data_IF_604088275685
#
_entry.id   IF_604088275685
#
_cell.length_a   1.000
_cell.length_b   1.000
_cell.length_c   1.000
_cell.angle_alpha   90.00
_cell.angle_beta   90.00
_cell.angle_gamma   90.00
#
_symmetry.space_group_name_H-M   'P 1'
#
loop_
_entity.id
_entity.type
_entity.pdbx_description
1 polymer ?
#
# COMPACT_ATOMS: atom_id res chain seq x y z
N UNK A 1 31.21 -35.25 -18.89
CA UNK A 1 31.22 -34.41 -18.05
C UNK A 1 31.38 -32.79 -18.90
N UNK A 2 32.60 -32.41 -19.05
CA UNK A 2 32.63 -31.11 -19.08
C UNK A 2 32.23 -30.40 -20.37
N UNK A 3 31.21 -30.79 -21.19
CA UNK A 3 30.50 -30.11 -21.70
C UNK A 3 29.04 -29.58 -21.29
N UNK A 4 28.04 -30.08 -20.21
CA UNK A 4 27.27 -29.89 -19.64
C UNK A 4 27.44 -29.28 -18.26
N UNK A 5 28.81 -28.92 -17.82
CA UNK A 5 29.28 -28.08 -17.22
C UNK A 5 29.35 -26.68 -17.46
N UNK A 6 29.86 -26.58 -18.89
CA UNK A 6 29.81 -25.16 -19.78
C UNK A 6 28.43 -24.77 -20.05
N UNK A 7 27.51 -25.91 -20.20
CA UNK A 7 26.18 -25.12 -20.86
C UNK A 7 25.56 -25.00 -19.62
N UNK A 8 25.41 -25.83 -18.41
CA UNK A 8 24.58 -25.26 -17.30
C UNK A 8 25.05 -23.66 -16.73
N UNK A 9 26.81 -23.28 -16.66
CA UNK A 9 26.95 -22.22 -16.15
C UNK A 9 26.16 -20.94 -17.50
N UNK A 10 26.25 -21.47 -18.41
CA UNK A 10 25.98 -20.19 -19.89
C UNK A 10 24.03 -20.41 -19.35
N UNK A 11 23.54 -21.37 -18.88
CA UNK A 11 21.95 -21.39 -18.76
C UNK A 11 21.96 -20.67 -17.27
N UNK A 12 23.03 -20.69 -16.61
CA UNK A 12 23.00 -19.98 -15.01
C UNK A 12 23.07 -18.39 -15.33
N UNK A 13 23.78 -17.86 -16.33
CA UNK A 13 24.43 -16.56 -16.39
C UNK A 13 23.08 -16.19 -17.44
N UNK A 14 22.70 -16.62 -18.45
CA UNK A 14 21.46 -16.41 -19.03
C UNK A 14 19.93 -16.29 -18.04
N UNK A 15 20.12 -16.96 -16.98
CA UNK A 15 18.69 -16.71 -15.85
C UNK A 15 19.18 -15.36 -15.10
N UNK A 16 20.30 -15.15 -14.74
CA UNK A 16 20.66 -13.76 -13.99
C UNK A 16 20.44 -12.86 -14.69
N UNK A 17 20.80 -12.85 -15.84
CA UNK A 17 20.73 -11.56 -17.21
C UNK A 17 18.36 -11.50 -17.14
N UNK A 18 18.27 -12.50 -17.56
CA UNK A 18 16.62 -12.19 -17.39
C UNK A 18 15.83 -11.69 -16.03
N UNK A 19 16.12 -12.25 -14.93
CA UNK A 19 15.76 -11.83 -14.04
C UNK A 19 16.13 -10.36 -13.56
N UNK A 20 17.23 -9.66 -14.17
CA UNK A 20 18.11 -8.47 -14.04
C UNK A 20 16.97 -7.48 -15.06
N UNK A 21 16.87 -7.96 -16.31
CA UNK A 21 16.03 -7.34 -16.83
C UNK A 21 14.47 -7.04 -16.51
N UNK A 22 13.68 -8.06 -16.07
CA UNK A 22 12.83 -8.26 -15.62
C UNK A 22 12.59 -6.73 -14.24
N UNK A 23 13.34 -6.99 -13.29
CA UNK A 23 13.27 -6.39 -12.24
C UNK A 23 13.99 -4.47 -12.95
N UNK A 24 14.67 -4.64 -13.66
CA UNK A 24 14.90 -3.32 -14.55
C UNK A 24 13.56 -2.61 -14.99
N UNK A 25 12.74 -3.31 -16.04
CA UNK A 25 11.33 -3.46 -16.63
C UNK A 25 10.42 -2.57 -14.90
N UNK A 26 10.16 -3.62 -14.00
CA UNK A 26 9.25 -3.63 -13.44
C UNK A 26 9.59 -1.79 -12.85
N UNK A 27 10.97 -1.47 -12.83
CA UNK A 27 11.21 -0.31 -11.67
C UNK A 27 11.15 0.83 -12.79
N UNK A 28 11.58 0.50 -14.38
CA UNK A 28 10.55 1.61 -14.96
C UNK A 28 9.49 1.75 -15.35
N UNK A 29 8.52 0.79 -15.40
CA UNK A 29 7.35 0.99 -15.42
C UNK A 29 6.68 1.93 -14.44
N UNK A 30 7.42 1.56 -12.73
CA UNK A 30 6.96 2.04 -11.25
C UNK A 30 7.26 3.77 -11.58
N UNK A 31 8.54 4.26 -11.94
CA UNK A 31 9.15 5.26 -12.32
C UNK A 31 8.22 6.09 -13.25
N UNK A 32 7.65 5.78 -14.40
CA UNK A 32 6.85 6.48 -15.22
C UNK A 32 5.48 6.62 -14.82
N UNK A 33 4.96 5.57 -13.83
CA UNK A 33 3.56 5.32 -12.74
C UNK A 33 3.55 6.65 -11.86
N UNK A 34 4.63 7.12 -10.92
CA UNK A 34 5.08 8.02 -10.37
C UNK A 34 5.08 9.44 -10.91
N UNK A 35 5.96 9.51 -12.00
CA UNK A 35 5.73 10.67 -13.05
C UNK A 35 4.55 11.02 -13.78
N UNK A 36 3.48 9.71 -14.27
CA UNK A 36 2.34 10.13 -14.27
C UNK A 36 1.73 11.06 -13.35
N UNK A 37 1.54 10.22 -12.13
CA UNK A 37 0.85 11.03 -10.69
C UNK A 37 1.01 12.28 -10.81
N UNK A 38 2.54 12.71 -10.81
CA UNK A 38 3.36 14.02 -10.48
C UNK A 38 2.45 14.91 -11.28
N UNK A 39 2.67 14.48 -12.79
CA UNK A 39 1.93 15.55 -13.97
C UNK A 39 0.26 15.47 -13.79
N UNK A 40 -0.52 14.03 -13.28
CA UNK A 40 -1.91 14.57 -13.56
C UNK A 40 -2.01 15.69 -12.06
N UNK A 41 -1.18 15.13 -10.70
CA UNK A 41 -1.51 16.75 -9.54
C UNK A 41 -1.19 17.87 -10.12
N UNK A 42 0.11 18.23 -11.27
CA UNK A 42 -0.02 19.72 -11.63
C UNK A 42 -1.11 19.82 -12.45
N UNK A 43 -1.87 19.59 -13.44
CA UNK A 43 -2.39 19.49 -13.91
C UNK A 43 -3.96 19.88 -13.54
N UNK A 44 -4.42 19.00 -12.29
CA UNK A 44 -5.49 19.20 -11.77
C UNK A 44 -5.15 20.84 -10.69
N UNK A 45 -4.09 21.10 -10.11
CA UNK A 45 -4.11 22.44 -9.66
C UNK A 45 -4.05 23.43 -10.41
N UNK A 46 -3.35 23.46 -11.62
CA UNK A 46 -3.61 24.53 -12.92
C UNK A 46 -4.97 24.59 -13.08
N UNK A 47 -5.68 23.24 -12.84
CA UNK A 47 -7.36 23.21 -13.31
C UNK A 47 -8.08 23.91 -12.45
N UNK A 48 -7.94 23.90 -10.82
CA UNK A 48 -8.62 24.47 -9.98
C UNK A 48 -8.12 26.18 -9.94
N UNK A 49 -7.28 26.15 -10.51
CA UNK A 49 -6.41 27.62 -10.44
C UNK A 49 -7.00 28.44 -11.40
N UNK A 50 -7.66 27.98 -12.54
CA UNK A 50 -8.02 28.56 -13.71
C UNK A 50 -9.82 28.34 -13.19
N UNK A 51 -10.44 27.90 -12.47
CA UNK A 51 -11.60 27.30 -12.12
C UNK A 51 -12.12 28.69 -11.01
N UNK A 52 -10.73 29.18 -10.20
CA UNK A 52 -10.66 30.09 -9.18
C UNK A 52 -10.98 31.61 -9.81
N UNK A 53 -10.11 31.95 -11.10
CA UNK A 53 -9.69 33.05 -11.70
C UNK A 53 -11.16 32.98 -12.12
N UNK A 54 -12.13 32.24 -13.13
CA UNK A 54 -13.56 32.26 -13.80
C UNK A 54 -14.57 32.84 -12.67
N UNK A 55 -14.49 31.65 -11.66
CA UNK A 55 -15.50 31.91 -10.19
C UNK A 55 -15.14 33.51 -10.08
N UNK A 56 -13.99 34.21 -10.04
CA UNK A 56 -13.99 35.53 -9.29
C UNK A 56 -14.05 36.68 -10.07
N UNK A 57 -14.38 36.52 -12.04
CA UNK A 57 -15.18 37.28 -12.57
C UNK A 57 -16.44 37.17 -12.92
N UNK A 58 -16.96 36.49 -12.17
CA UNK A 58 -18.32 35.93 -12.35
C UNK A 58 -19.00 34.87 -13.59
N UNK A 59 -17.68 34.60 -14.51
CA UNK A 59 -18.38 33.93 -15.54
C UNK A 59 -18.32 32.62 -15.57
N UNK A 60 -19.35 31.87 -16.06
CA UNK A 60 -19.67 30.43 -16.45
C UNK A 60 -18.33 29.73 -16.45
N UNK A 61 -18.15 28.47 -15.55
CA UNK A 61 -17.34 27.60 -15.72
C UNK A 61 -17.35 26.53 -16.47
N UNK A 62 -16.34 26.07 -17.60
CA UNK A 62 -16.36 25.42 -18.70
C UNK A 62 -16.72 24.15 -18.19
N UNK A 63 -17.58 22.72 -18.80
CA UNK A 63 -17.69 21.61 -18.26
C UNK A 63 -16.28 20.88 -17.89
N UNK A 64 -15.32 20.75 -18.96
CA UNK A 64 -14.20 20.15 -18.80
C UNK A 64 -13.18 20.38 -17.56
N UNK A 65 -13.73 21.90 -17.25
CA UNK A 65 -12.31 22.09 -15.55
C UNK A 65 -13.13 21.47 -14.70
N UNK A 66 -14.08 20.97 -14.87
CA UNK A 66 -15.38 20.20 -13.60
C UNK A 66 -14.77 18.93 -13.48
N UNK A 67 -14.21 18.33 -14.54
CA UNK A 67 -13.78 17.11 -14.41
C UNK A 67 -12.79 16.58 -13.67
N UNK A 68 -13.26 15.91 -12.24
CA UNK A 68 -11.88 15.88 -11.84
C UNK A 68 -10.86 14.65 -12.01
N UNK A 69 -9.38 15.18 -12.17
CA UNK A 69 -7.85 14.61 -13.03
C UNK A 69 -7.70 13.67 -11.63
N UNK A 70 -7.86 12.17 -12.20
CA UNK A 70 -7.67 11.07 -11.57
C UNK A 70 -5.96 11.26 -11.67
N UNK A 71 -5.52 10.74 -10.07
CA UNK A 71 -4.25 10.61 -10.27
C UNK A 71 -4.06 9.14 -9.93
N UNK A 72 -2.86 8.58 -11.22
CA UNK A 72 -2.80 7.38 -11.69
C UNK A 72 -1.83 6.60 -10.68
N UNK A 73 -1.50 7.32 -10.16
CA UNK A 73 -0.41 6.99 -9.02
C UNK A 73 -0.82 5.61 -7.94
N UNK A 74 -2.15 6.80 -7.41
CA UNK A 74 -3.16 6.38 -6.20
C UNK A 74 -4.47 5.43 -7.03
N UNK A 75 -4.42 5.81 -8.14
CA UNK A 75 -5.59 5.56 -8.49
C UNK A 75 -5.41 4.48 -10.10
N UNK A 76 -4.90 3.68 -10.32
CA UNK A 76 -4.09 3.20 -11.44
C UNK A 76 -5.01 2.83 -12.15
N UNK A 77 -5.76 2.59 -13.71
CA UNK A 77 -6.26 1.88 -14.56
C UNK A 77 -5.73 0.79 -14.59
N UNK A 78 -6.41 -0.05 -15.38
CA UNK A 78 -6.03 -1.69 -15.52
C UNK A 78 -4.89 -1.78 -16.48
N UNK A 79 -4.16 -0.13 -17.81
CA UNK A 79 -3.60 -0.61 -18.55
C UNK A 79 -2.29 -0.24 -17.38
N UNK A 80 -1.95 0.87 -16.68
CA UNK A 80 -1.28 1.13 -15.47
C UNK A 80 -1.07 -0.26 -14.87
N UNK A 81 -1.35 -0.71 -14.27
CA UNK A 81 -1.29 -2.40 -13.49
C UNK A 81 -0.78 -3.40 -14.68
N UNK A 82 -1.24 -3.34 -16.18
CA UNK A 82 -0.56 -4.30 -17.32
C UNK A 82 0.83 -3.25 -16.80
N UNK A 83 1.03 -2.31 -17.43
CA UNK A 83 2.59 -1.83 -18.00
C UNK A 83 3.15 -2.15 -16.27
N UNK A 84 2.64 -2.49 -15.20
CA UNK A 84 3.89 -2.96 -14.33
C UNK A 84 4.05 -4.27 -13.91
N UNK A 85 3.23 -4.88 -14.77
CA UNK A 85 3.97 -6.84 -15.32
C UNK A 85 5.08 -6.76 -15.87
N UNK A 86 5.99 -7.73 -15.82
CA UNK A 86 7.01 -8.28 -16.63
C UNK A 86 6.55 -8.19 -17.92
N UNK A 87 7.63 -8.30 -18.82
CA UNK A 87 7.15 -8.03 -20.35
C UNK A 87 7.39 -9.71 -20.78
N UNK A 88 5.52 -10.00 -21.18
CA UNK A 88 5.66 -11.74 -21.51
C UNK A 88 6.89 -12.25 -21.77
N UNK A 89 8.02 -11.48 -23.04
CA UNK A 89 9.07 -12.11 -23.56
C UNK A 89 9.90 -12.88 -22.62
N UNK A 90 10.27 -11.72 -21.93
CA UNK A 90 11.54 -12.27 -20.44
C UNK A 90 10.51 -12.98 -19.25
N UNK A 91 9.61 -13.29 -19.28
CA UNK A 91 8.70 -14.59 -18.37
C UNK A 91 9.13 -15.80 -19.46
N UNK A 92 8.91 -15.75 -20.91
CA UNK A 92 9.11 -17.25 -21.42
C UNK A 92 10.34 -17.37 -21.05
N UNK A 93 11.25 -16.53 -21.13
CA UNK A 93 12.65 -16.92 -21.33
C UNK A 93 12.97 -17.61 -20.02
N UNK A 94 12.52 -17.07 -19.23
CA UNK A 94 12.92 -17.61 -17.93
C UNK A 94 12.28 -18.68 -17.73
N UNK A 95 11.25 -19.12 -17.85
CA UNK A 95 10.35 -20.21 -17.75
C UNK A 95 11.18 -21.47 -18.50
N UNK A 96 11.61 -21.29 -19.59
CA UNK A 96 12.06 -21.85 -20.66
C UNK A 96 13.99 -22.90 -20.05
N UNK A 97 14.73 -21.11 -19.36
CA UNK A 97 15.76 -21.36 -18.87
C UNK A 97 15.54 -21.89 -17.30
N UNK A 98 14.53 -21.99 -16.78
CA UNK A 98 14.70 -22.86 -14.97
C UNK A 98 14.69 -24.27 -15.67
N UNK A 99 15.89 -24.44 -14.70
CA UNK A 99 15.59 -26.09 -14.46
C UNK A 99 14.75 -26.74 -14.09
N UNK A 100 13.72 -27.48 -14.54
CA UNK A 100 12.80 -28.57 -13.69
C UNK A 100 13.07 -28.62 -12.31
N UNK A 101 12.84 -27.54 -11.46
CA UNK A 101 13.42 -27.80 -10.18
C UNK A 101 12.66 -29.35 -9.91
N UNK A 102 13.68 -30.20 -9.23
CA UNK A 102 13.53 -31.60 -9.35
C UNK A 102 12.68 -31.47 -8.12
N UNK A 103 11.41 -31.33 -7.93
CA UNK A 103 10.20 -30.86 -7.34
C UNK A 103 10.54 -32.00 -6.18
N UNK A 104 11.59 -31.59 -5.04
CA UNK A 104 11.78 -32.69 -3.66
C UNK A 104 10.37 -33.15 -4.15
N UNK A 105 10.15 -34.67 -3.97
CA UNK A 105 9.02 -35.53 -3.90
C UNK A 105 8.48 -35.09 -2.59
N UNK A 106 7.53 -34.23 -2.72
CA UNK A 106 6.25 -34.08 -1.98
C UNK A 106 5.38 -34.82 -2.64
N UNK A 107 5.74 -35.98 -3.00
CA UNK A 107 4.48 -37.13 -3.22
C UNK A 107 3.34 -36.12 -2.33
N UNK A 108 2.20 -35.48 -3.29
CA UNK A 108 1.08 -34.63 -2.62
C UNK A 108 0.63 -36.45 -2.55
N UNK A 109 0.18 -36.66 -1.10
CA UNK A 109 -0.22 -37.72 -0.95
C UNK A 109 -1.53 -37.22 -1.05
N UNK A 110 -2.50 -38.42 -1.98
CA UNK A 110 -4.06 -38.18 -2.24
C UNK A 110 -4.99 -37.93 -0.95
N UNK A 111 -4.40 -38.83 0.35
CA UNK A 111 -5.10 -38.39 1.27
C UNK A 111 -5.04 -37.81 2.18
N UNK A 112 -3.89 -36.58 1.87
CA UNK A 112 -3.92 -35.17 2.90
C UNK A 112 -4.57 -34.21 2.04
N UNK A 113 -5.42 -34.53 0.86
CA UNK A 113 -6.40 -33.60 -0.16
C UNK A 113 -7.78 -33.43 0.57
N UNK A 114 -7.81 -34.79 1.45
CA UNK A 114 -9.33 -34.92 1.83
C UNK A 114 -9.07 -34.54 3.26
N UNK A 115 -8.50 -34.25 3.91
CA UNK A 115 -7.54 -33.61 5.30
C UNK A 115 -8.05 -32.21 5.35
N UNK A 116 -7.75 -31.83 4.14
CA UNK A 116 -7.79 -29.79 4.27
C UNK A 116 -8.99 -29.49 4.11
N UNK A 117 -9.83 -30.34 3.47
CA UNK A 117 -11.15 -30.02 3.52
C UNK A 117 -12.17 -29.88 4.32
N UNK A 118 -11.56 -30.94 5.38
CA UNK A 118 -12.24 -30.85 6.60
C UNK A 118 -12.26 -29.60 7.71
N UNK A 119 -10.85 -29.31 6.95
CA UNK A 119 -10.35 -28.44 8.34
C UNK A 119 -11.38 -27.04 8.06
N UNK A 120 -11.50 -26.72 6.67
CA UNK A 120 -12.41 -25.37 5.86
C UNK A 120 -14.00 -25.67 6.36
N UNK A 121 -14.46 -26.96 6.50
CA UNK A 121 -15.93 -26.98 6.92
C UNK A 121 -15.91 -26.97 8.54
N UNK A 122 -14.88 -26.95 9.39
CA UNK A 122 -15.00 -26.18 10.98
C UNK A 122 -14.98 -25.09 11.19
N UNK A 123 -14.01 -24.13 10.11
CA UNK A 123 -14.44 -23.11 10.90
C UNK A 123 -15.42 -21.98 10.41
N UNK A 124 -16.44 -22.50 9.69
CA UNK A 124 -17.59 -22.25 9.14
C UNK A 124 -18.60 -22.29 10.18
N UNK A 125 -18.61 -23.20 11.10
CA UNK A 125 -19.62 -23.50 11.95
C UNK A 125 -19.78 -22.54 13.56
N UNK A 126 -18.81 -21.85 13.61
CA UNK A 126 -18.60 -20.82 14.69
C UNK A 126 -19.12 -19.51 14.43
N UNK A 127 -19.62 -19.25 13.69
CA UNK A 127 -20.39 -17.48 13.08
C UNK A 127 -20.99 -17.50 12.76
N UNK A 128 -22.66 -17.35 13.64
CA UNK A 128 -23.73 -16.99 13.03
C UNK A 128 -24.12 -16.52 14.41
N UNK A 129 -25.28 -15.86 14.83
CA UNK A 129 -24.61 -14.42 15.36
C UNK A 129 -26.40 -14.21 17.19
N UNK A 130 -25.93 -13.78 18.20
CA UNK A 130 -26.80 -12.87 18.92
C UNK A 130 -26.22 -12.03 20.32
N UNK A 131 -26.26 -11.02 19.64
CA UNK A 131 -26.55 -10.07 20.98
C UNK A 131 -26.31 -10.42 22.56
N UNK A 132 -25.40 -9.23 23.17
CA UNK A 132 -25.11 -9.15 24.16
C UNK A 132 -24.20 -8.09 24.58
N UNK A 133 -24.98 -6.81 25.48
CA UNK A 133 -24.25 -5.48 25.62
C UNK A 133 -22.70 -6.23 26.79
N UNK A 134 -21.69 -5.59 26.52
CA UNK A 134 -21.05 -5.69 27.94
C UNK A 134 -19.53 -4.88 27.63
N UNK A 135 -19.12 -3.49 28.00
CA UNK A 135 -18.08 -2.78 27.97
C UNK A 135 -16.96 -3.77 28.68
N UNK A 136 -15.66 -2.89 28.19
CA UNK A 136 -14.44 -3.01 28.66
C UNK A 136 -13.25 -2.35 28.05
N UNK A 137 -13.15 -1.61 28.38
CA UNK A 137 -11.86 -0.75 27.96
C UNK A 137 -10.14 -1.07 28.10
N UNK A 138 -9.68 -1.40 27.42
CA UNK A 138 -8.42 -2.12 27.70
C UNK A 138 -6.89 -0.94 27.07
N UNK A 139 -6.93 0.27 27.87
CA UNK A 139 -5.19 0.90 28.10
C UNK A 139 -4.80 0.33 28.28
N UNK A 140 -3.15 0.46 27.12
CA UNK A 140 -1.57 0.57 27.94
C UNK A 140 -1.26 -0.48 27.69
N UNK A 141 0.27 -0.83 27.52
CA UNK A 141 1.15 0.14 26.80
C UNK A 141 2.58 -0.45 26.75
N UNK A 142 2.99 0.88 25.70
CA UNK A 142 3.75 0.51 24.27
C UNK A 142 5.35 0.10 25.59
N UNK A 143 6.07 -0.54 25.66
CA UNK A 143 7.95 -0.89 26.20
C UNK A 143 8.69 -1.09 25.29
N UNK A 144 9.27 0.23 25.10
CA UNK A 144 10.72 0.66 24.57
C UNK A 144 11.57 1.41 25.58
N UNK A 145 12.43 0.22 26.21
CA UNK A 145 13.42 0.80 27.29
C UNK A 145 14.63 1.66 26.68
N UNK A 146 15.10 2.49 27.26
CA UNK A 146 16.14 3.57 27.55
C UNK A 146 16.16 4.42 28.43
N UNK A 147 16.94 3.63 29.36
CA UNK A 147 17.75 4.10 30.31
C UNK A 147 18.23 5.35 31.00
N UNK A 148 17.74 6.07 31.53
CA UNK A 148 18.24 7.60 32.35
C UNK A 148 18.12 7.74 33.16
N UNK A 149 18.78 6.76 34.66
CA UNK A 149 18.10 7.77 35.84
C UNK A 149 19.70 8.28 36.54
N UNK A 150 19.32 9.38 36.88
CA UNK A 150 19.92 9.92 37.67
C UNK A 150 18.62 10.96 38.50
N UNK A 151 18.92 10.69 39.92
CA UNK A 151 18.23 11.01 40.69
C UNK A 151 18.14 12.21 41.60
N UNK A 152 17.01 13.00 41.86
CA UNK A 152 17.60 13.90 43.34
C UNK A 152 16.04 13.98 43.47
N UNK A 153 15.65 13.22 45.05
CA UNK A 153 14.32 13.41 45.80
C UNK A 153 14.20 14.89 45.94
N UNK A 154 12.63 15.70 46.09
CA UNK A 154 12.37 17.00 46.55
C UNK A 154 11.09 16.54 46.23
N UNK A 155 10.24 16.35 47.68
CA UNK A 155 8.89 17.06 48.23
C UNK A 155 9.03 18.83 47.59
N UNK A 156 8.28 19.10 47.06
CA UNK A 156 7.32 20.95 47.79
C UNK A 156 6.07 21.15 46.94
N UNK A 157 5.08 20.85 47.77
CA UNK A 157 3.58 21.89 47.68
C UNK A 157 3.72 22.71 46.89
N UNK A 158 2.37 23.60 45.97
CA UNK A 158 2.26 24.88 45.42
C UNK A 158 2.58 25.60 44.04
N UNK A 159 1.52 25.40 43.43
CA UNK A 159 1.00 26.97 42.94
C UNK A 159 0.37 26.77 41.54
N UNK A 160 -1.06 27.08 41.61
CA UNK A 160 -1.60 27.41 40.32
C UNK A 160 -2.06 26.92 39.19
N UNK A 161 -2.56 25.70 38.88
CA UNK A 161 -3.58 25.94 37.46
C UNK A 161 -3.63 27.02 36.24
N UNK A 162 -2.82 27.45 35.77
CA UNK A 162 -3.23 28.64 34.64
C UNK A 162 -3.62 27.89 33.26
N UNK A 163 -5.47 27.49 33.23
CA UNK A 163 -6.57 27.44 32.59
C UNK A 163 -6.42 28.49 30.90
N UNK A 164 -5.44 29.05 30.59
CA UNK A 164 -5.91 29.38 29.49
C UNK A 164 -6.75 29.48 28.62
N UNK A 165 -7.63 30.25 27.97
CA UNK A 165 -8.85 30.28 28.16
C UNK A 165 -9.02 30.09 26.35
N UNK A 166 -9.88 28.75 25.84
CA UNK A 166 -9.95 28.53 24.62
C UNK A 166 -11.99 29.42 24.68
N UNK A 167 -11.49 30.98 23.33
CA UNK A 167 -12.22 31.36 23.65
C UNK A 167 -13.38 31.16 21.86
N UNK A 168 -14.32 30.69 22.76
CA UNK A 168 -15.51 29.99 21.60
C UNK A 168 -16.25 31.32 20.66
N UNK A 169 -15.62 31.71 19.67
CA UNK A 169 -16.66 33.10 19.29
C UNK A 169 -17.59 31.97 18.62
N UNK A 170 -18.96 32.08 19.24
CA UNK A 170 -20.25 31.09 18.32
C UNK A 170 -21.03 32.63 18.16
N UNK A 171 -20.89 33.16 17.35
CA UNK A 171 -22.55 34.33 17.24
C UNK A 171 -22.95 33.71 16.66
N UNK A 172 -24.31 33.26 17.31
CA UNK A 172 -25.88 32.94 17.05
C UNK A 172 -26.73 34.20 16.30
N UNK A 173 -26.92 34.42 15.07
CA UNK A 173 -27.27 35.15 14.33
C UNK A 173 -29.24 34.43 15.27
N UNK A 174 -29.56 35.31 16.23
CA UNK A 174 -30.81 35.35 16.47
C UNK A 174 -32.13 36.17 14.94
N UNK A 175 -32.79 35.06 14.09
CA UNK A 175 -33.75 36.03 13.43
C UNK A 175 -34.92 36.24 14.41
N UNK A 176 -35.40 36.94 14.29
CA UNK A 176 -37.07 37.92 14.56
C UNK A 176 -37.90 37.58 15.50
#
# INVERSE_FOLDING_TARGET
>A
MRKNEKEEKKKQTAIKKATKDIKVAIKKAKMALNQHGIDARKTEKECKKQVKIIQSQGQTIPAALLITILDPEKNPTSDDLESLLPPPDLLQVLTLLEPPAIFNTSVIDPQLLDSANRILELEHEMRQPGSGIGNILSQDTENYGTDKDLGDESDSDLSCISLDSIVQNANFVGFY
#
